data_IF_410163161144
#
_entry.id   IF_410163161144
#
_cell.length_a   1.000
_cell.length_b   1.000
_cell.length_c   1.000
_cell.angle_alpha   90.00
_cell.angle_beta   90.00
_cell.angle_gamma   90.00
#
_symmetry.space_group_name_H-M   'P 1'
#
loop_
_entity.id
_entity.type
_entity.pdbx_description
1 polymer ?
#
# COMPACT_ATOMS: atom_id res chain seq x y z
N UNK A 1 12.69 -48.21 -20.22
CA UNK A 1 13.45 -47.11 -20.62
C UNK A 1 13.08 -45.81 -19.62
N UNK A 2 13.89 -45.74 -18.36
CA UNK A 2 13.61 -44.80 -17.47
C UNK A 2 13.56 -43.72 -17.37
N UNK A 3 12.77 -42.66 -17.21
CA UNK A 3 12.61 -41.15 -17.88
C UNK A 3 13.29 -40.75 -16.49
N UNK A 4 14.24 -40.31 -16.06
CA UNK A 4 14.66 -39.29 -14.88
C UNK A 4 13.87 -38.48 -15.50
N UNK A 5 13.49 -37.81 -14.46
CA UNK A 5 12.74 -36.22 -14.67
C UNK A 5 13.62 -35.70 -13.57
N UNK A 6 14.43 -34.82 -13.57
CA UNK A 6 15.03 -33.78 -12.59
C UNK A 6 14.12 -33.07 -12.24
N UNK A 7 14.11 -32.50 -10.52
CA UNK A 7 13.39 -31.98 -10.09
C UNK A 7 13.40 -30.23 -10.76
N UNK A 8 12.61 -30.20 -11.54
CA UNK A 8 12.13 -28.61 -11.62
C UNK A 8 12.88 -27.76 -10.78
N UNK A 9 13.85 -26.69 -11.01
CA UNK A 9 14.06 -25.55 -9.50
C UNK A 9 12.89 -24.89 -9.80
N UNK A 10 12.56 -25.00 -8.57
CA UNK A 10 11.49 -23.85 -8.22
C UNK A 10 11.75 -22.21 -8.78
N UNK A 11 10.65 -21.87 -9.56
CA UNK A 11 10.55 -20.40 -9.80
C UNK A 11 10.48 -19.96 -8.29
N UNK A 12 11.43 -18.90 -8.11
CA UNK A 12 11.55 -18.37 -7.07
C UNK A 12 10.38 -17.36 -6.87
N UNK A 13 9.55 -17.93 -6.22
CA UNK A 13 7.51 -16.98 -6.36
C UNK A 13 8.62 -15.76 -6.10
N UNK A 14 8.15 -14.50 -7.40
CA UNK A 14 8.38 -12.93 -7.43
C UNK A 14 7.89 -12.21 -6.10
N UNK A 15 8.48 -12.03 -5.39
CA UNK A 15 8.15 -11.58 -4.44
C UNK A 15 7.31 -10.83 -4.59
N UNK A 16 6.41 -10.50 -3.45
CA UNK A 16 4.72 -9.51 -3.88
C UNK A 16 5.44 -8.19 -3.49
N UNK A 17 5.35 -6.98 -4.33
CA UNK A 17 5.70 -5.99 -4.35
C UNK A 17 5.64 -5.36 -3.32
N UNK A 18 4.62 -5.52 -2.24
CA UNK A 18 4.55 -5.01 -1.28
C UNK A 18 5.30 -5.69 -0.14
N UNK A 19 6.09 -6.85 -0.01
CA UNK A 19 7.03 -7.38 0.95
C UNK A 19 8.25 -6.74 0.38
N UNK A 20 8.60 -6.02 -0.75
CA UNK A 20 9.69 -5.50 -0.94
C UNK A 20 9.69 -4.03 -0.42
N UNK A 21 8.87 -3.40 -0.84
CA UNK A 21 8.45 -2.25 -0.12
C UNK A 21 8.47 -2.23 1.30
N UNK A 22 7.95 -2.96 2.08
CA UNK A 22 7.85 -3.29 3.74
C UNK A 22 9.33 -3.56 4.11
N UNK A 23 10.53 -3.95 3.24
CA UNK A 23 11.78 -4.64 3.80
C UNK A 23 12.66 -3.09 3.83
N UNK A 24 12.19 -2.05 3.18
CA UNK A 24 13.19 -0.56 2.49
C UNK A 24 12.56 0.35 3.71
N UNK A 25 10.79 0.23 4.09
CA UNK A 25 10.47 1.01 5.05
C UNK A 25 11.03 1.43 5.71
N UNK A 26 11.61 2.62 6.50
CA UNK A 26 12.63 3.57 7.51
C UNK A 26 11.59 4.52 8.47
N UNK A 27 10.52 4.28 8.47
CA UNK A 27 10.19 4.31 10.17
C UNK A 27 8.85 4.03 10.14
N UNK A 28 7.95 3.76 11.29
CA UNK A 28 6.39 3.68 11.30
C UNK A 28 5.32 4.18 10.32
N UNK A 29 5.41 5.32 9.78
CA UNK A 29 4.53 5.97 9.13
C UNK A 29 4.64 5.28 7.78
N UNK A 30 5.58 4.69 7.26
CA UNK A 30 5.84 4.44 5.97
C UNK A 30 5.77 2.84 6.34
N UNK A 31 6.26 2.42 7.35
CA UNK A 31 5.43 1.18 7.29
C UNK A 31 4.24 0.90 6.78
N UNK A 32 3.87 1.41 8.15
CA UNK A 32 2.21 1.40 7.95
C UNK A 32 1.72 1.81 6.65
N UNK A 33 2.14 2.70 6.21
CA UNK A 33 1.40 2.92 4.56
C UNK A 33 1.52 1.90 4.26
N UNK A 34 2.45 1.64 3.51
CA UNK A 34 3.17 0.30 2.63
C UNK A 34 2.18 -0.85 3.26
N UNK A 35 2.47 -1.33 4.33
CA UNK A 35 1.10 -2.34 4.71
C UNK A 35 -0.38 -2.40 4.24
N UNK A 36 -1.04 -1.33 4.57
CA UNK A 36 -2.33 -0.75 4.14
C UNK A 36 -2.25 -1.02 2.82
N UNK A 37 -1.15 -0.51 1.70
CA UNK A 37 -1.05 -0.20 0.04
C UNK A 37 -1.21 -1.37 -0.01
N UNK A 38 -0.33 -2.86 0.14
CA UNK A 38 0.11 -4.32 -0.04
C UNK A 38 -1.51 -4.70 0.35
N UNK A 39 -1.91 -4.47 1.66
CA UNK A 39 -3.25 -4.89 2.13
C UNK A 39 -4.75 -4.80 1.33
N UNK A 40 -4.29 -3.54 0.46
CA UNK A 40 -5.54 -3.52 -0.35
C UNK A 40 -5.24 -4.00 -2.08
N UNK A 41 -3.93 -3.57 -2.03
CA UNK A 41 -3.71 -4.91 -3.14
C UNK A 41 -4.02 -4.20 -4.85
N UNK A 42 -5.61 -4.03 -4.99
CA UNK A 42 -5.87 -3.76 -6.35
C UNK A 42 -5.20 -2.20 -6.74
N UNK A 43 -4.61 -1.08 -6.17
CA UNK A 43 -4.19 0.03 -6.52
C UNK A 43 -2.87 -0.37 -6.54
N UNK A 44 -2.38 -0.88 -5.47
CA UNK A 44 -0.78 -1.67 -5.77
C UNK A 44 -0.56 -2.32 -7.32
N UNK A 45 -1.81 -3.08 -7.52
CA UNK A 45 -1.63 -3.66 -8.82
C UNK A 45 -1.54 -2.51 -10.38
N UNK A 46 -1.74 -1.49 -10.29
CA UNK A 46 -1.92 -0.88 -11.35
C UNK A 46 -0.76 -0.07 -12.22
N UNK A 47 -0.67 -0.41 -13.26
CA UNK A 47 0.60 0.27 -13.61
C UNK A 47 1.20 1.55 -13.46
N UNK A 48 0.04 2.64 -13.51
CA UNK A 48 0.21 3.74 -13.37
C UNK A 48 0.59 4.39 -11.89
N UNK A 49 0.23 3.69 -10.77
CA UNK A 49 0.21 3.92 -9.47
C UNK A 49 1.71 3.32 -9.33
N UNK A 50 2.27 2.21 -9.55
CA UNK A 50 3.33 1.57 -9.65
C UNK A 50 4.98 2.47 -10.08
N UNK A 51 4.56 3.27 -11.14
CA UNK A 51 5.64 3.75 -11.51
C UNK A 51 6.18 5.21 -11.02
N UNK A 52 4.70 5.61 -10.35
CA UNK A 52 4.85 6.82 -9.74
C UNK A 52 5.61 6.60 -8.20
N UNK A 53 4.62 5.38 -7.52
CA UNK A 53 5.32 5.02 -6.32
C UNK A 53 6.47 4.55 -6.33
N UNK A 54 7.35 3.59 -6.79
CA UNK A 54 8.00 2.89 -6.94
C UNK A 54 9.57 3.10 -7.30
N UNK A 55 10.44 3.37 -6.52
CA UNK A 55 11.63 3.91 -7.04
C UNK A 55 12.92 2.77 -7.01
N UNK A 56 13.84 2.25 -7.91
CA UNK A 56 14.38 1.55 -7.79
C UNK A 56 16.20 2.09 -7.75
N UNK A 57 17.01 2.16 -6.47
CA UNK A 57 18.29 3.06 -6.91
C UNK A 57 18.95 2.42 -7.84
N UNK A 58 18.58 1.17 -8.23
CA UNK A 58 19.63 0.49 -8.48
C UNK A 58 20.95 -0.73 -7.94
N UNK A 59 20.20 -0.20 -6.67
CA UNK A 59 21.07 -1.52 -5.29
C UNK A 59 20.07 -2.69 -5.47
N UNK A 60 19.09 -2.85 -6.39
CA UNK A 60 18.35 -3.98 -6.51
C UNK A 60 17.27 -3.81 -5.06
N UNK A 61 16.86 -3.17 -4.54
CA UNK A 61 16.06 -2.66 -3.73
C UNK A 61 14.58 -1.91 -4.39
N UNK A 62 13.76 -1.61 -3.99
CA UNK A 62 12.54 -1.00 -4.22
C UNK A 62 11.95 0.03 -2.97
N UNK A 63 11.51 1.19 -3.21
CA UNK A 63 11.47 2.22 -1.86
C UNK A 63 10.53 3.13 -2.93
N UNK A 64 9.44 3.55 -1.89
CA UNK A 64 8.18 4.15 -2.13
C UNK A 64 8.72 5.65 -2.21
N UNK A 65 8.16 6.10 -3.07
CA UNK A 65 8.08 7.63 -3.63
C UNK A 65 7.18 8.82 -3.17
N UNK A 66 6.66 8.79 -1.75
CA UNK A 66 4.92 9.05 -1.87
C UNK A 66 4.94 10.39 -2.22
N UNK A 67 6.06 11.32 -1.88
CA UNK A 67 6.23 12.51 -2.95
C UNK A 67 5.61 13.22 -4.42
N UNK A 68 6.21 11.98 -4.89
CA UNK A 68 5.43 11.42 -6.38
C UNK A 68 4.42 11.13 -6.42
N UNK A 69 3.76 10.43 -5.57
CA UNK A 69 2.13 10.09 -5.87
C UNK A 69 1.93 11.22 -5.25
N UNK A 70 1.46 11.96 -4.15
CA UNK A 70 0.75 13.13 -4.06
C UNK A 70 0.84 13.88 -5.55
N UNK A 71 2.30 14.14 -6.35
CA UNK A 71 2.13 15.20 -7.29
C UNK A 71 1.81 14.58 -8.42
N UNK A 72 0.66 13.24 -8.35
CA UNK A 72 0.17 12.89 -9.58
C UNK A 72 -0.68 12.02 -9.40
N UNK A 73 -1.66 12.18 -8.44
CA UNK A 73 -3.06 11.34 -7.82
C UNK A 73 -3.91 11.57 -8.65
N UNK A 74 -4.11 12.53 -9.19
CA UNK A 74 -5.43 13.08 -10.27
C UNK A 74 -4.91 12.40 -12.13
N UNK A 75 -3.72 11.57 -12.21
CA UNK A 75 -3.67 11.42 -13.83
C UNK A 75 -2.99 9.79 -13.52
N UNK A 76 -3.43 9.05 -12.08
CA UNK A 76 -3.21 7.76 -12.02
C UNK A 76 -4.90 6.79 -12.67
N UNK A 77 -5.69 7.62 -13.19
CA UNK A 77 -6.43 6.90 -13.53
C UNK A 77 -7.62 5.66 -12.71
N UNK A 78 -7.96 6.48 -11.62
CA UNK A 78 -8.37 5.89 -9.98
C UNK A 78 -10.07 6.32 -10.08
N UNK A 79 -10.46 5.81 -9.62
CA UNK A 79 -11.80 5.77 -9.32
C UNK A 79 -11.83 6.42 -7.82
N UNK A 80 -12.96 7.57 -7.91
CA UNK A 80 -13.29 8.24 -6.43
C UNK A 80 -13.17 7.25 -5.20
N UNK A 81 -13.43 5.93 -4.70
CA UNK A 81 -12.85 5.30 -3.84
C UNK A 81 -11.40 4.76 -3.91
N UNK A 82 -10.47 4.41 -4.71
CA UNK A 82 -9.06 4.12 -4.84
C UNK A 82 -8.84 5.43 -4.90
N UNK A 83 -9.30 6.80 -5.30
CA UNK A 83 -8.80 8.19 -5.13
C UNK A 83 -8.39 8.09 -3.77
N UNK A 84 -9.81 8.45 -2.78
CA UNK A 84 -9.85 8.71 -1.47
C UNK A 84 -9.39 7.49 -0.58
N UNK A 85 -8.84 6.39 -0.83
CA UNK A 85 -8.31 5.61 -0.29
C UNK A 85 -6.78 5.87 -0.37
N UNK A 86 -6.13 6.33 -1.31
CA UNK A 86 -4.78 6.91 -1.42
C UNK A 86 -4.44 8.31 -0.76
N UNK A 87 -5.75 9.15 -0.97
CA UNK A 87 -5.53 10.53 -0.20
C UNK A 87 -5.54 10.42 1.44
N UNK A 88 -6.34 9.63 1.99
CA UNK A 88 -5.64 9.25 3.28
C UNK A 88 -4.59 8.72 3.86
N UNK A 89 -4.43 7.74 3.00
CA UNK A 89 -3.37 6.87 3.24
C UNK A 89 -1.97 7.93 2.81
N UNK A 90 -2.07 8.81 2.00
CA UNK A 90 -0.80 9.96 2.14
C UNK A 90 -0.50 10.47 3.24
N UNK A 91 -2.13 10.56 3.96
CA UNK A 91 -2.05 11.77 5.54
C UNK A 91 -1.65 10.47 6.45
N UNK A 92 -1.30 9.22 6.38
CA UNK A 92 -0.73 7.98 7.24
C UNK A 92 0.42 8.16 6.83
N UNK A 93 0.95 8.40 5.64
CA UNK A 93 2.63 8.07 5.31
C UNK A 93 3.11 9.49 6.03
N UNK A 94 2.26 10.75 5.66
CA UNK A 94 3.37 11.57 6.49
C UNK A 94 3.81 12.77 5.83
N UNK A 95 3.17 12.88 4.17
CA UNK A 95 4.05 13.06 2.93
C UNK A 95 3.09 14.11 3.10
N UNK A 96 3.18 15.70 3.93
CA UNK A 96 2.40 17.33 3.83
C UNK A 96 1.23 17.23 3.27
N UNK A 97 0.35 16.08 3.17
CA UNK A 97 -0.87 15.77 2.83
C UNK A 97 -1.57 15.80 3.78
N UNK A 98 -2.37 16.84 3.63
CA UNK A 98 -3.55 17.15 4.86
C UNK A 98 -5.16 16.33 3.99
N UNK A 99 -5.46 15.32 4.32
CA UNK A 99 -7.08 14.91 3.43
C UNK A 99 -7.99 15.42 4.04
N UNK A 100 -9.14 15.85 3.80
CA UNK A 100 -10.30 15.60 4.53
C UNK A 100 -10.95 14.39 5.05
N UNK A 101 -11.60 14.11 6.38
CA UNK A 101 -11.64 13.09 6.67
C UNK A 101 -12.95 12.64 5.80
N UNK A 102 -14.18 13.40 5.30
CA UNK A 102 -14.72 13.34 4.45
C UNK A 102 -14.57 12.50 3.48
N UNK A 103 -13.35 12.05 3.08
CA UNK A 103 -13.26 11.11 2.08
C UNK A 103 -13.62 9.74 2.32
N UNK A 104 -13.61 9.14 3.94
CA UNK A 104 -14.24 7.77 4.10
C UNK A 104 -15.40 7.86 3.76
N UNK A 105 -16.08 8.65 3.34
CA UNK A 105 -17.69 8.21 2.37
C UNK A 105 -17.50 7.63 1.26
N UNK A 106 -16.85 7.79 0.49
CA UNK A 106 -16.34 7.26 -0.89
C UNK A 106 -15.61 6.23 -0.40
N UNK A 107 -15.36 5.38 0.61
CA UNK A 107 -14.68 4.25 0.92
C UNK A 107 -15.78 2.99 1.26
N UNK A 108 -15.58 2.14 0.13
CA UNK A 108 -16.13 0.92 0.59
C UNK A 108 -15.99 0.26 2.11
N UNK A 109 -16.63 -0.86 2.36
CA UNK A 109 -16.24 -1.33 3.93
C UNK A 109 -14.38 -1.93 4.12
N UNK A 110 -14.05 -3.05 2.81
CA UNK A 110 -12.76 -3.34 2.58
C UNK A 110 -12.09 -1.89 3.02
N UNK A 111 -11.55 -0.83 2.05
CA UNK A 111 -11.06 0.09 2.30
C UNK A 111 -10.52 0.88 3.70
N UNK A 112 -12.01 1.11 3.64
CA UNK A 112 -12.24 1.94 5.33
C UNK A 112 -11.57 1.12 6.34
N UNK A 113 -11.71 -0.35 6.33
CA UNK A 113 -11.05 -1.10 7.41
C UNK A 113 -9.52 -1.52 7.29
N UNK A 114 -9.41 -1.25 6.16
CA UNK A 114 -7.58 -1.11 6.26
C UNK A 114 -7.28 0.28 6.71
N UNK A 115 -7.81 1.80 5.80
CA UNK A 115 -6.90 2.90 6.90
C UNK A 115 -7.58 2.84 8.58
N UNK A 116 -8.42 2.06 8.91
CA UNK A 116 -8.56 2.04 10.51
C UNK A 116 -7.61 1.27 10.51
N UNK A 117 -7.30 -0.05 10.37
CA UNK A 117 -6.53 -0.55 10.81
C UNK A 117 -5.48 0.19 11.07
N UNK A 118 -4.70 0.72 9.93
CA UNK A 118 -3.37 1.31 10.01
C UNK A 118 -3.39 2.72 10.81
N UNK A 119 -4.30 3.82 10.83
CA UNK A 119 -4.88 4.53 11.96
C UNK A 119 -4.62 4.11 13.45
N UNK A 120 -5.00 2.52 13.57
CA UNK A 120 -5.11 2.14 14.83
C UNK A 120 -3.30 1.71 15.46
N UNK A 121 -2.82 1.14 14.42
CA UNK A 121 -1.06 0.35 14.30
C UNK A 121 -0.39 2.10 14.56
N UNK A 122 -0.84 2.94 13.73
CA UNK A 122 0.02 4.48 13.58
C UNK A 122 -0.16 4.78 15.13
N UNK A 123 -1.31 4.63 15.92
CA UNK A 123 -1.35 5.06 16.99
C UNK A 123 -1.04 4.40 18.30
N UNK A 124 -0.13 3.43 18.14
CA UNK A 124 0.14 2.19 19.12
C UNK A 124 -0.92 1.88 20.04
N UNK A 125 -2.26 1.77 19.83
CA UNK A 125 -3.48 0.80 20.45
C UNK A 125 -3.28 -0.26 20.27
N UNK A 126 -3.10 -0.98 20.35
CA UNK A 126 -3.60 -2.41 20.35
C UNK A 126 -5.32 -3.08 21.00
N UNK A 127 -5.16 -2.13 21.70
CA UNK A 127 -7.09 -2.33 22.49
C UNK A 127 -7.65 -1.59 21.62
N UNK A 128 -8.05 -0.58 20.76
CA UNK A 128 -8.80 -0.08 19.61
C UNK A 128 -9.53 -1.86 18.70
N UNK A 129 -10.92 -1.69 19.72
CA UNK A 129 -12.03 -1.86 18.71
C UNK A 129 -12.81 -1.19 18.00
N UNK A 130 -12.13 -0.71 16.45
CA UNK A 130 -13.06 0.05 14.84
C UNK A 130 -13.81 -0.85 14.97
N UNK A 131 -15.28 -0.74 15.09
CA UNK A 131 -16.51 -1.37 14.50
C UNK A 131 -16.81 -2.44 15.55
N UNK A 132 -18.39 -2.69 15.73
CA UNK A 132 -19.29 -2.53 14.85
C UNK A 132 -20.28 -1.72 15.29
N UNK A 133 -21.41 -1.31 14.66
CA UNK A 133 -22.35 -0.59 14.90
C UNK A 133 -23.84 -1.54 14.58
N UNK A 134 -24.59 -1.42 15.25
CA UNK A 134 -26.18 -2.56 15.61
C UNK A 134 -26.78 -2.03 14.10
#
# INVERSE_FOLDING_TARGET
MTITVEPSIGEAAERPLGELLLQTATDLRERVAVAALAEEGTILAKPSVRTVLVWEPGDGTARCTWERLTGHLYGLDLDDGERAFLDLLLSVAGVAHQTSLVRVMELGERRLAIILRAMVELSGNDRLAVGTRI
#
